data_IF_730138335553
#
_entry.id   IF_730138335553
#
_cell.length_a   1.000
_cell.length_b   1.000
_cell.length_c   1.000
_cell.angle_alpha   90.00
_cell.angle_beta   90.00
_cell.angle_gamma   90.00
#
_symmetry.space_group_name_H-M   'P 1'
#
loop_
_entity.id
_entity.type
_entity.pdbx_description
1 polymer ?
#
# COMPACT_ATOMS: atom_id res chain seq x y z
N UNK A 1 9.55 7.41 2.88
CA UNK A 1 9.43 6.09 2.73
C UNK A 1 8.26 5.35 1.79
N UNK A 2 7.90 4.63 0.71
CA UNK A 2 6.57 4.56 0.32
C UNK A 2 6.78 2.70 0.70
N UNK A 3 5.69 2.41 0.94
CA UNK A 3 4.91 1.06 1.62
C UNK A 3 4.07 0.63 0.53
N UNK A 4 4.27 -0.11 0.28
CA UNK A 4 3.01 -1.23 -0.20
C UNK A 4 2.62 -2.25 0.29
N UNK A 5 1.06 -2.24 0.85
CA UNK A 5 0.81 -3.12 1.37
C UNK A 5 -0.71 -3.76 0.51
N UNK A 6 -0.57 -4.68 0.68
CA UNK A 6 -1.58 -6.28 -0.12
C UNK A 6 -1.03 -6.23 -1.59
N UNK A 7 -1.98 -7.28 -2.18
CA UNK A 7 -1.64 -7.10 -3.77
C UNK A 7 -0.21 -8.12 -4.35
N UNK A 8 0.36 -8.27 -5.26
CA UNK A 8 1.36 -8.91 -6.02
C UNK A 8 2.53 -7.52 -6.11
N UNK A 9 2.59 -6.64 -6.14
CA UNK A 9 3.83 -5.57 -6.12
C UNK A 9 4.73 -6.01 -6.29
N UNK A 10 5.36 -6.74 -5.38
CA UNK A 10 6.60 -7.68 -5.13
C UNK A 10 6.92 -8.18 -6.86
N UNK A 11 7.28 -8.28 -7.65
CA UNK A 11 8.01 -8.83 -8.59
C UNK A 11 6.64 -8.08 -9.61
N UNK A 12 5.92 -7.18 -9.88
CA UNK A 12 4.88 -6.99 -10.67
C UNK A 12 5.40 -6.16 -11.67
N UNK A 13 4.73 -5.84 -12.60
CA UNK A 13 5.58 -4.63 -13.86
C UNK A 13 3.99 -3.48 -13.84
N UNK A 14 4.75 -2.49 -13.58
CA UNK A 14 3.37 -0.94 -13.77
C UNK A 14 2.60 -1.41 -15.12
N UNK A 15 1.80 -0.93 -15.00
CA UNK A 15 0.90 -0.77 -15.85
C UNK A 15 0.55 0.42 -16.61
N UNK A 16 0.69 1.25 -17.45
CA UNK A 16 0.65 2.80 -18.27
C UNK A 16 1.26 3.83 -17.22
N UNK A 17 0.68 5.07 -16.75
CA UNK A 17 1.58 5.89 -16.13
C UNK A 17 1.11 6.03 -14.90
N UNK A 18 1.96 5.97 -14.18
CA UNK A 18 2.21 6.21 -12.67
C UNK A 18 0.95 7.57 -12.46
N UNK A 19 -0.26 7.89 -12.18
CA UNK A 19 -0.72 8.68 -11.65
C UNK A 19 -0.02 9.32 -9.94
N UNK A 20 -0.12 10.55 -9.68
CA UNK A 20 0.06 11.14 -8.37
C UNK A 20 -0.76 10.18 -7.20
N UNK A 21 -1.79 9.79 -7.29
CA UNK A 21 -2.99 9.75 -6.00
C UNK A 21 -3.02 7.61 -6.82
N UNK A 22 -2.59 6.98 -7.77
CA UNK A 22 -2.86 5.45 -7.97
C UNK A 22 -1.81 4.80 -8.99
N UNK A 23 -1.42 4.20 -9.19
CA UNK A 23 -0.57 3.23 -10.06
C UNK A 23 -1.47 1.76 -10.53
N UNK A 24 -1.73 1.51 -11.32
CA UNK A 24 -1.89 -0.13 -11.84
C UNK A 24 -0.52 -1.15 -11.96
N UNK A 25 -0.73 -2.08 -11.68
CA UNK A 25 0.14 -3.63 -12.01
C UNK A 25 -0.63 -4.58 -12.25
N UNK A 26 0.23 -5.07 -13.32
CA UNK A 26 0.07 -6.26 -13.58
C UNK A 26 0.26 -7.77 -12.52
N UNK A 27 -1.30 -8.31 -12.28
CA UNK A 27 -1.23 -9.51 -11.81
C UNK A 27 -0.52 -10.86 -11.75
N UNK A 28 -0.60 -11.62 -10.96
CA UNK A 28 0.06 -12.84 -11.51
C UNK A 28 -0.55 -13.66 -12.19
N UNK A 29 -1.93 -13.59 -11.80
CA UNK A 29 -2.94 -14.16 -13.20
C UNK A 29 -3.03 -13.80 -14.57
N UNK A 30 -3.26 -14.77 -15.53
CA UNK A 30 -3.61 -14.01 -16.50
C UNK A 30 -4.82 -12.98 -17.27
N UNK A 31 -4.70 -11.70 -17.62
CA UNK A 31 -5.58 -10.57 -17.39
C UNK A 31 -5.94 -10.23 -15.66
N UNK A 32 -5.15 -10.74 -14.40
CA UNK A 32 -5.69 -9.39 -13.46
C UNK A 32 -4.37 -8.57 -13.52
N UNK A 33 -5.13 -7.18 -12.98
CA UNK A 33 -4.46 -6.42 -12.61
C UNK A 33 -5.24 -5.80 -11.26
N UNK A 34 -4.19 -4.91 -10.05
CA UNK A 34 -4.22 -4.86 -9.40
C UNK A 34 -4.48 -3.23 -9.04
N UNK A 35 -4.67 -2.50 -8.14
CA UNK A 35 -4.67 -0.56 -8.26
C UNK A 35 -4.31 -0.77 -7.37
N UNK A 36 -2.89 0.01 -6.60
CA UNK A 36 -2.74 0.55 -5.50
C UNK A 36 -2.89 1.87 -5.76
N UNK A 37 -4.09 2.56 -4.28
CA UNK A 37 -4.09 4.07 -4.19
C UNK A 37 -3.37 4.35 -2.90
N UNK A 38 -2.76 5.80 -2.98
CA UNK A 38 -1.68 6.18 -2.31
C UNK A 38 -1.95 6.67 -1.03
N UNK A 39 -2.18 6.59 0.43
CA UNK A 39 -2.22 7.14 1.62
C UNK A 39 -1.15 7.42 2.14
N UNK A 40 -1.42 9.15 2.28
CA UNK A 40 -0.86 9.58 3.01
C UNK A 40 -1.23 9.96 4.35
N UNK A 41 -0.22 9.30 5.58
CA UNK A 41 -0.63 9.44 6.52
C UNK A 41 0.78 9.91 7.84
N UNK A 42 0.11 10.86 8.48
CA UNK A 42 1.27 11.73 9.21
C UNK A 42 1.01 10.81 10.79
N UNK A 43 1.83 10.73 11.70
CA UNK A 43 2.53 10.01 12.39
C UNK A 43 3.61 9.87 13.17
N UNK A 44 3.41 10.51 14.38
CA UNK A 44 4.65 11.19 15.11
C UNK A 44 5.30 12.45 14.18
N UNK A 45 4.87 13.58 14.08
CA UNK A 45 5.60 14.20 12.56
C UNK A 45 6.50 13.67 11.23
N UNK A 46 6.22 12.43 11.01
CA UNK A 46 6.59 11.97 9.89
C UNK A 46 5.54 11.90 8.98
N UNK A 47 5.80 11.96 7.99
CA UNK A 47 4.85 11.43 6.74
C UNK A 47 5.28 9.91 6.37
N UNK A 48 4.11 9.32 6.55
CA UNK A 48 4.27 7.91 5.79
C UNK A 48 3.59 8.20 4.60
N UNK A 49 3.89 7.12 3.33
CA UNK A 49 3.02 6.92 1.99
C UNK A 49 3.24 5.59 2.16
N UNK A 50 1.92 5.07 2.15
CA UNK A 50 1.29 3.73 2.06
C UNK A 50 0.47 4.16 0.66
N UNK A 51 0.92 2.40 -0.40
CA UNK A 51 0.19 2.02 -1.27
C UNK A 51 -0.98 1.21 -1.06
N UNK A 52 -2.20 0.90 -0.89
CA UNK A 52 -2.70 0.03 -0.38
C UNK A 52 -3.22 -0.42 -1.68
N UNK A 53 -3.48 -1.97 -2.14
CA UNK A 53 -4.36 -2.48 -2.83
C UNK A 53 -5.65 -2.42 -2.76
N UNK A 54 -6.45 -2.53 -4.03
CA UNK A 54 -7.89 -2.32 -4.18
C UNK A 54 -8.74 -3.74 -3.61
N UNK A 55 -8.24 -4.51 -3.82
CA UNK A 55 -8.24 -5.95 -3.24
C UNK A 55 -8.22 -5.52 -1.31
N UNK A 56 -7.92 -4.47 -0.80
CA UNK A 56 -8.10 -4.27 0.55
C UNK A 56 -9.15 -3.84 0.93
N UNK A 57 -10.06 -4.29 1.64
CA UNK A 57 -11.04 -3.23 2.69
C UNK A 57 -10.93 -2.29 3.66
N UNK A 58 -11.02 -1.37 3.57
CA UNK A 58 -10.82 0.17 4.24
C UNK A 58 -10.61 -0.65 5.69
N UNK A 59 -11.44 -1.58 6.34
CA UNK A 59 -11.30 -2.06 7.60
C UNK A 59 -9.61 -2.67 7.98
N UNK A 60 -9.42 -3.68 7.21
CA UNK A 60 -8.35 -3.85 7.05
C UNK A 60 -7.58 -3.17 6.75
N UNK A 61 -7.31 -2.36 5.64
CA UNK A 61 -6.25 -1.21 5.26
C UNK A 61 -6.13 -0.79 7.15
N UNK A 62 -6.70 0.51 7.23
CA UNK A 62 -6.00 0.64 8.85
C UNK A 62 -5.22 -0.21 9.79
N UNK A 63 -5.91 -1.36 10.35
CA UNK A 63 -5.54 -2.32 11.07
C UNK A 63 -4.29 -2.42 10.40
N UNK A 64 -3.64 -2.80 9.21
CA UNK A 64 -2.40 -3.72 8.91
C UNK A 64 -1.36 -1.98 8.82
N UNK A 65 -2.10 -0.70 8.44
CA UNK A 65 -1.27 0.46 8.49
C UNK A 65 -1.39 0.70 10.10
N UNK A 66 -1.67 0.70 10.89
CA UNK A 66 -2.10 1.12 12.38
C UNK A 66 -0.43 -0.13 12.92
N UNK A 67 -0.69 -1.53 12.23
CA UNK A 67 0.34 -2.72 13.02
C UNK A 67 1.83 -1.74 12.32
N UNK A 68 1.60 -1.70 11.23
CA UNK A 68 3.17 -1.73 10.92
C UNK A 68 3.82 -0.25 11.43
N UNK A 69 3.09 0.83 11.86
CA UNK A 69 3.50 1.72 12.48
C UNK A 69 3.83 1.62 14.04
N UNK A 70 3.20 0.83 14.46
CA UNK A 70 3.44 0.19 15.90
C UNK A 70 4.02 -0.55 16.11
N UNK A 71 4.69 -1.63 15.23
CA UNK A 71 6.03 -2.15 15.14
C UNK A 71 7.03 -1.36 14.79
N UNK A 72 7.17 -0.11 13.65
CA UNK A 72 7.98 0.27 13.25
C UNK A 72 8.63 1.10 14.51
N UNK A 73 7.96 1.48 15.32
CA UNK A 73 8.41 2.48 16.76
C UNK A 73 8.61 1.83 17.51
N UNK A 74 8.93 -0.31 17.74
CA UNK A 74 8.86 -0.66 19.00
C UNK A 74 8.37 -0.60 19.92
N UNK A 75 7.05 0.15 19.26
CA UNK A 75 5.56 -0.01 20.40
C UNK A 75 5.09 -1.30 20.80
N UNK A 76 5.33 -2.18 21.30
CA UNK A 76 5.41 -3.78 21.63
C UNK A 76 3.94 -2.90 22.84
N UNK A 77 2.88 -3.31 22.02
CA UNK A 77 1.62 -3.37 23.61
C UNK A 77 1.38 -4.89 23.78
#
# INVERSE_FOLDING_TARGET
MNICIGGPWHGSKLLGNDNKKSFKVKGKLPNSTTNYFKRKIQFKNVFYIFWVSDELMLLDENEIIKNFLLKKLNIIV
#
